data_IF_020379240068
#
_entry.id   IF_020379240068
#
_cell.length_a   1.000
_cell.length_b   1.000
_cell.length_c   1.000
_cell.angle_alpha   90.00
_cell.angle_beta   90.00
_cell.angle_gamma   90.00
#
_symmetry.space_group_name_H-M   'P 1'
#
loop_
_entity.id
_entity.type
_entity.pdbx_description
1 polymer ?
#
# COMPACT_ATOMS: atom_id res chain seq x y z
N UNK A 1 7.59 21.84 -61.17
CA UNK A 1 6.29 21.88 -61.43
C UNK A 1 5.44 22.07 -59.92
N UNK A 2 4.48 22.93 -59.12
CA UNK A 2 4.52 22.68 -58.05
C UNK A 2 3.62 22.05 -57.51
N UNK A 3 3.75 21.61 -56.58
CA UNK A 3 2.89 20.55 -55.71
C UNK A 3 2.02 21.20 -54.99
N UNK A 4 0.44 21.23 -55.55
CA UNK A 4 -0.65 22.23 -53.90
C UNK A 4 -0.87 21.68 -52.65
N UNK A 5 -0.63 22.73 -51.38
CA UNK A 5 -0.65 22.36 -50.54
C UNK A 5 -2.59 22.71 -50.42
N UNK A 6 -2.96 22.15 -49.61
CA UNK A 6 -4.22 21.95 -49.71
C UNK A 6 -4.56 22.76 -48.40
N UNK A 7 -5.43 23.42 -47.87
CA UNK A 7 -5.88 24.20 -46.72
C UNK A 7 -6.85 23.53 -46.49
N UNK A 8 -6.84 23.13 -45.09
CA UNK A 8 -8.50 22.79 -44.55
C UNK A 8 -9.23 23.99 -44.07
N UNK A 9 -10.67 24.15 -44.11
CA UNK A 9 -11.57 25.29 -43.83
C UNK A 9 -11.65 25.19 -42.09
N UNK A 10 -12.17 26.44 -41.62
CA UNK A 10 -12.42 26.60 -40.29
C UNK A 10 -13.20 26.14 -39.44
N UNK A 11 -13.28 25.45 -38.48
CA UNK A 11 -14.83 25.02 -37.76
C UNK A 11 -15.05 26.62 -37.05
N UNK A 12 -16.73 26.65 -37.98
CA UNK A 12 -17.51 28.08 -37.26
C UNK A 12 -17.69 27.27 -36.06
N UNK A 13 -18.05 28.47 -35.01
CA UNK A 13 -17.98 28.39 -33.49
C UNK A 13 -19.56 28.79 -33.66
N UNK A 14 -20.68 28.16 -33.26
CA UNK A 14 -21.84 29.03 -33.14
C UNK A 14 -22.61 28.26 -31.98
N UNK A 15 -22.67 29.49 -31.25
CA UNK A 15 -24.21 29.99 -30.36
C UNK A 15 -24.65 29.59 -29.21
N UNK A 16 -24.37 30.54 -28.04
CA UNK A 16 -25.49 31.03 -27.79
C UNK A 16 -26.64 30.38 -26.62
N UNK A 17 -26.05 30.30 -25.41
CA UNK A 17 -27.05 31.62 -24.44
C UNK A 17 -28.25 30.58 -23.24
N UNK A 18 -28.17 31.43 -22.17
CA UNK A 18 -29.37 32.08 -21.29
C UNK A 18 -30.38 30.64 -20.11
N UNK A 19 -29.58 30.99 -19.14
CA UNK A 19 -30.93 31.53 -18.00
C UNK A 19 -31.70 30.74 -16.99
N UNK A 20 -31.68 31.33 -16.12
CA UNK A 20 -32.31 31.30 -15.20
C UNK A 20 -33.23 30.27 -14.27
N UNK A 21 -32.93 29.27 -13.05
CA UNK A 21 -33.87 30.56 -12.34
C UNK A 21 -33.32 30.18 -10.42
N UNK A 22 -32.70 30.80 -10.02
CA UNK A 22 -32.72 31.33 -8.76
C UNK A 22 -34.61 31.61 -8.04
N UNK A 23 -35.12 31.42 -7.23
CA UNK A 23 -35.88 31.84 -6.38
C UNK A 23 -36.79 30.87 -5.20
N UNK A 24 -35.68 31.21 -3.80
CA UNK A 24 -36.74 30.91 -2.35
C UNK A 24 -37.59 30.61 -2.20
N UNK A 25 -37.62 29.56 -0.51
CA UNK A 25 -38.17 29.97 0.11
C UNK A 25 -37.88 29.75 1.82
N UNK A 26 -37.10 30.53 2.19
CA UNK A 26 -37.85 31.05 3.30
C UNK A 26 -38.30 30.08 4.19
N UNK A 27 -37.50 30.11 5.68
CA UNK A 27 -37.98 30.10 6.88
C UNK A 27 -39.23 29.44 7.41
N UNK A 28 -39.42 28.53 8.43
CA UNK A 28 -40.22 28.85 9.78
C UNK A 28 -40.25 28.85 10.83
N UNK A 29 -39.77 29.10 11.76
CA UNK A 29 -39.91 28.75 12.99
C UNK A 29 -40.47 27.55 13.89
N UNK A 30 -39.40 26.78 15.18
CA UNK A 30 -39.63 25.95 16.07
C UNK A 30 -39.06 25.33 17.19
N UNK A 31 -38.60 26.62 17.45
CA UNK A 31 -38.38 26.28 18.98
C UNK A 31 -39.14 26.15 20.22
N UNK A 32 -39.01 25.24 20.37
CA UNK A 32 -39.54 24.41 21.93
C UNK A 32 -37.72 23.50 22.69
N UNK A 33 -36.89 23.97 23.27
CA UNK A 33 -36.45 23.81 24.73
C UNK A 33 -37.73 24.48 25.78
N UNK A 34 -38.19 23.40 26.44
CA UNK A 34 -37.91 23.70 28.01
C UNK A 34 -38.44 22.43 28.69
N UNK A 35 -37.45 22.17 30.13
CA UNK A 35 -37.28 20.96 31.13
C UNK A 35 -38.05 20.60 32.09
N UNK A 36 -37.96 19.96 32.77
CA UNK A 36 -38.16 19.66 34.87
C UNK A 36 -39.39 18.77 34.68
N UNK A 37 -39.26 18.77 36.24
CA UNK A 37 -38.54 17.84 37.23
C UNK A 37 -38.76 16.56 37.77
N UNK A 38 -37.84 15.69 37.93
CA UNK A 38 -38.24 14.77 39.48
C UNK A 38 -36.99 14.30 39.83
N UNK A 39 -36.14 15.14 40.68
CA UNK A 39 -35.49 14.39 42.00
C UNK A 39 -35.92 12.56 42.73
N UNK A 40 -34.62 11.66 42.72
CA UNK A 40 -35.52 11.73 43.77
C UNK A 40 -33.97 10.86 44.55
N UNK A 41 -33.24 11.53 45.81
CA UNK A 41 -32.02 11.45 46.30
C UNK A 41 -32.41 10.21 47.63
N UNK A 42 -31.34 10.22 47.68
CA UNK A 42 -30.71 9.43 49.29
C UNK A 42 -31.14 8.45 49.49
N UNK A 43 -30.04 7.44 50.33
CA UNK A 43 -28.87 7.98 50.86
C UNK A 43 -27.91 7.45 51.12
N UNK A 44 -26.63 8.24 51.55
CA UNK A 44 -25.44 8.31 51.79
C UNK A 44 -25.61 6.98 52.83
N UNK A 45 -24.84 5.68 53.38
CA UNK A 45 -24.14 5.74 54.55
C UNK A 45 -22.84 5.41 54.73
N UNK A 46 -22.29 6.39 55.11
CA UNK A 46 -21.03 6.35 56.30
C UNK A 46 -21.10 4.75 56.92
N UNK A 47 -20.06 4.56 56.90
CA UNK A 47 -19.32 3.76 57.69
C UNK A 47 -17.90 3.51 57.62
N UNK A 48 -17.57 4.48 58.77
CA UNK A 48 -15.97 4.18 59.33
C UNK A 48 -15.59 2.78 59.51
N UNK A 49 -14.19 2.34 59.19
CA UNK A 49 -13.74 1.18 60.29
C UNK A 49 -12.58 1.22 59.36
N UNK A 50 -11.60 1.76 60.47
CA UNK A 50 -10.10 1.27 60.90
C UNK A 50 -9.08 0.85 60.33
N UNK A 51 -7.77 1.47 59.94
CA UNK A 51 -6.65 1.11 59.57
C UNK A 51 -5.84 0.10 60.22
N UNK A 52 -5.46 -1.13 59.18
CA UNK A 52 -4.68 -2.18 59.50
C UNK A 52 -3.71 -1.53 57.92
N UNK A 53 -2.65 -1.13 59.05
CA UNK A 53 -1.41 -0.91 57.44
C UNK A 53 -0.50 -2.45 57.72
N UNK A 54 -0.79 -3.40 56.98
CA UNK A 54 0.16 -4.91 56.86
C UNK A 54 1.50 -4.38 55.99
N UNK A 55 2.24 -4.13 56.55
CA UNK A 55 3.91 -3.89 55.70
C UNK A 55 3.49 -5.02 55.08
N UNK A 56 3.38 -5.03 53.85
CA UNK A 56 3.62 -6.17 52.90
C UNK A 56 4.66 -5.67 52.04
N UNK A 57 6.13 -6.59 51.80
CA UNK A 57 7.54 -6.26 51.89
C UNK A 57 7.06 -6.03 50.15
N UNK A 58 7.97 -5.19 49.74
CA UNK A 58 8.34 -5.46 48.67
C UNK A 58 9.61 -6.44 48.08
N UNK A 59 8.67 -7.50 47.89
CA UNK A 59 8.80 -8.11 46.61
C UNK A 59 9.36 -7.60 45.16
N UNK A 60 10.95 -7.83 45.18
CA UNK A 60 11.38 -6.64 43.81
C UNK A 60 10.66 -7.34 43.05
N UNK A 61 10.47 -6.72 41.70
CA UNK A 61 9.86 -7.14 40.95
C UNK A 61 11.17 -7.02 40.02
N UNK A 62 11.60 -8.33 39.68
CA UNK A 62 12.97 -8.55 38.67
C UNK A 62 12.25 -8.53 37.69
N UNK A 63 12.57 -7.19 37.08
CA UNK A 63 12.13 -6.86 35.74
C UNK A 63 13.27 -7.75 35.27
N UNK A 64 12.31 -8.76 34.25
CA UNK A 64 12.84 -9.18 33.09
C UNK A 64 13.81 -8.46 32.66
N UNK A 65 15.02 -8.63 32.58
CA UNK A 65 15.49 -8.27 31.08
C UNK A 65 15.07 -8.18 30.29
N UNK A 66 14.01 -7.57 29.74
CA UNK A 66 13.97 -7.58 27.83
C UNK A 66 15.73 -8.03 27.58
N UNK A 67 15.56 -9.22 27.10
CA UNK A 67 16.58 -9.19 25.88
C UNK A 67 16.32 -8.32 24.96
N UNK A 68 17.24 -7.09 25.20
CA UNK A 68 17.42 -6.21 24.34
C UNK A 68 17.78 -6.00 22.82
N UNK A 69 17.11 -7.23 22.30
CA UNK A 69 17.73 -6.98 20.82
C UNK A 69 16.71 -6.38 20.39
N UNK A 70 17.04 -5.22 19.88
CA UNK A 70 16.72 -4.54 18.90
C UNK A 70 16.73 -5.03 17.28
N UNK A 71 15.44 -4.99 16.85
CA UNK A 71 14.87 -5.62 16.04
C UNK A 71 15.57 -4.94 15.04
N UNK A 72 16.54 -5.05 14.74
CA UNK A 72 17.26 -4.89 13.23
C UNK A 72 16.35 -4.35 11.93
N UNK A 73 15.57 -3.67 11.32
CA UNK A 73 15.16 -3.74 9.94
C UNK A 73 15.58 -3.79 8.87
N UNK A 74 16.98 -4.43 8.62
CA UNK A 74 17.54 -4.96 7.58
C UNK A 74 17.85 -6.16 7.71
N UNK A 75 17.94 -7.22 6.86
CA UNK A 75 18.79 -8.22 6.78
C UNK A 75 20.45 -8.39 6.19
N UNK A 76 21.21 -9.10 6.47
CA UNK A 76 22.62 -9.57 6.05
C UNK A 76 22.82 -11.14 5.56
N UNK A 77 24.06 -10.99 5.08
CA UNK A 77 24.35 -12.03 4.62
C UNK A 77 24.18 -13.61 5.72
N UNK A 78 24.54 -13.62 6.87
CA UNK A 78 24.10 -13.51 8.04
C UNK A 78 22.83 -14.33 8.64
N UNK A 79 22.20 -14.28 8.09
CA UNK A 79 20.43 -14.31 7.97
C UNK A 79 19.88 -14.99 6.85
N UNK A 80 20.29 -15.69 6.36
CA UNK A 80 20.21 -16.65 5.24
C UNK A 80 19.72 -17.82 5.63
N UNK A 81 18.34 -18.25 5.06
CA UNK A 81 18.09 -17.34 3.74
C UNK A 81 17.47 -16.57 4.25
N UNK A 82 17.17 -15.09 3.34
CA UNK A 82 16.57 -13.89 3.61
C UNK A 82 15.37 -13.85 3.86
N UNK A 83 14.68 -13.19 4.86
CA UNK A 83 13.36 -12.80 5.14
C UNK A 83 12.74 -11.58 5.44
N UNK A 84 11.47 -11.59 5.81
CA UNK A 84 10.83 -9.75 5.47
C UNK A 84 11.32 -10.00 7.22
N UNK A 85 11.58 -8.77 7.33
CA UNK A 85 11.20 -7.97 8.42
C UNK A 85 10.31 -6.89 8.45
N UNK A 86 10.45 -6.40 7.19
CA UNK A 86 8.78 -5.46 6.73
C UNK A 86 9.62 -5.19 5.68
N UNK A 87 8.15 -4.90 4.67
CA UNK A 87 8.19 -4.48 3.57
C UNK A 87 7.65 -3.32 3.09
N UNK A 88 8.31 -2.91 1.37
CA UNK A 88 7.98 -1.51 1.06
C UNK A 88 6.47 -2.34 0.05
N UNK A 89 5.42 -1.36 0.21
CA UNK A 89 4.30 -1.94 -0.82
C UNK A 89 4.53 -0.43 -2.04
N UNK A 90 4.24 -1.53 -3.34
CA UNK A 90 3.82 -0.76 -4.41
C UNK A 90 2.47 -1.23 -5.06
N UNK A 91 1.92 -0.46 -6.03
CA UNK A 91 0.46 -0.69 -6.73
C UNK A 91 0.79 -0.39 -8.31
N UNK A 92 0.55 -1.27 -9.31
CA UNK A 92 0.47 -0.27 -10.77
C UNK A 92 -0.88 -1.23 -11.34
N UNK A 93 -1.62 -0.14 -12.41
CA UNK A 93 -2.65 -0.60 -12.93
C UNK A 93 -2.67 -0.72 -14.41
N UNK A 94 -3.02 -1.56 -15.02
CA UNK A 94 -2.27 -1.64 -16.24
C UNK A 94 -3.84 -2.10 -17.13
N UNK A 95 -4.11 -1.45 -18.30
CA UNK A 95 -5.03 -2.02 -19.37
C UNK A 95 -6.18 -1.71 -18.58
N UNK A 96 -7.04 -1.14 -17.36
CA UNK A 96 -7.89 -1.07 -16.35
C UNK A 96 -8.97 0.03 -17.03
N UNK A 97 -10.01 0.06 -16.58
CA UNK A 97 -10.83 1.33 -16.42
C UNK A 97 -11.22 1.05 -15.05
N UNK A 98 -10.68 2.48 -14.25
CA UNK A 98 -10.55 2.52 -12.69
C UNK A 98 -9.51 1.64 -12.10
N UNK A 99 -9.14 1.70 -10.94
CA UNK A 99 -8.23 0.93 -10.62
C UNK A 99 -8.50 1.62 -8.64
N UNK A 100 -9.04 0.75 -7.68
CA UNK A 100 -9.10 0.93 -6.36
C UNK A 100 -8.57 0.44 -5.70
N UNK A 101 -7.53 0.42 -4.76
CA UNK A 101 -7.01 -0.06 -3.59
C UNK A 101 -6.45 0.12 -2.43
N UNK A 102 -6.93 -0.80 -1.37
CA UNK A 102 -6.46 -0.54 -0.24
C UNK A 102 -5.65 -1.58 0.57
N UNK A 103 -4.54 -1.27 1.14
CA UNK A 103 -3.64 -1.97 2.06
C UNK A 103 -3.17 -1.28 2.86
N UNK A 104 -3.60 -2.40 4.31
CA UNK A 104 -2.82 -1.69 5.60
C UNK A 104 -3.47 -0.79 5.81
N UNK A 105 -4.92 -0.57 5.99
CA UNK A 105 -5.80 0.77 5.91
C UNK A 105 -5.55 1.88 4.94
N UNK A 106 -4.76 2.06 4.35
CA UNK A 106 -4.46 3.20 3.53
C UNK A 106 -5.15 2.76 1.76
N UNK A 107 -5.69 3.62 1.67
CA UNK A 107 -5.81 3.83 -0.06
C UNK A 107 -4.49 4.24 -0.53
N UNK A 108 -4.31 3.30 -1.43
CA UNK A 108 -2.66 3.32 -2.14
C UNK A 108 -3.11 3.72 -3.57
N UNK A 109 -4.20 3.08 -3.81
CA UNK A 109 -4.52 3.54 -5.56
C UNK A 109 -5.75 3.84 -5.88
N UNK A 110 -6.05 5.29 -6.27
CA UNK A 110 -7.46 5.81 -6.54
C UNK A 110 -7.69 6.55 -7.78
N UNK A 111 -8.29 5.62 -9.01
CA UNK A 111 -8.53 6.16 -10.38
C UNK A 111 -9.86 6.04 -11.03
N UNK A 112 -9.94 7.50 -11.25
CA UNK A 112 -11.52 6.86 -12.44
C UNK A 112 -11.53 6.07 -13.24
N UNK A 113 -13.10 5.82 -13.15
CA UNK A 113 -13.70 4.81 -14.44
C UNK A 113 -13.56 4.98 -15.98
N UNK A 114 -13.31 6.82 -15.78
CA UNK A 114 -13.46 6.77 -17.72
C UNK A 114 -12.67 7.03 -18.22
N UNK A 115 -11.35 6.74 -18.26
CA UNK A 115 -10.27 6.63 -19.31
C UNK A 115 -9.39 5.06 -19.12
N UNK A 116 -9.43 4.29 -20.07
CA UNK A 116 -8.73 3.01 -20.22
C UNK A 116 -6.99 3.86 -19.69
N UNK A 117 -6.50 2.97 -18.66
CA UNK A 117 -5.44 2.88 -18.63
C UNK A 117 -4.40 2.58 -19.52
N UNK A 118 -3.17 2.70 -19.72
CA UNK A 118 -1.82 2.95 -20.51
C UNK A 118 -1.50 1.05 -20.62
N UNK A 119 -1.29 0.33 -21.57
CA UNK A 119 -1.52 -1.08 -21.43
C UNK A 119 0.18 -1.45 -20.63
N UNK A 120 -0.12 -2.65 -20.21
CA UNK A 120 1.69 -2.53 -19.70
C UNK A 120 2.95 -3.39 -20.81
N UNK A 121 1.97 -3.92 -21.93
CA UNK A 121 3.00 -4.20 -23.13
C UNK A 121 3.60 -2.75 -23.93
N UNK A 122 2.66 -1.57 -23.94
CA UNK A 122 2.98 -0.41 -24.27
C UNK A 122 4.71 0.21 -23.58
N UNK A 123 4.90 -0.68 -22.45
CA UNK A 123 6.16 -0.35 -22.10
C UNK A 123 7.43 -0.69 -22.50
N UNK A 124 7.04 -2.03 -23.06
CA UNK A 124 8.21 -2.73 -23.95
C UNK A 124 9.43 -3.57 -22.83
N UNK A 125 10.53 -3.09 -23.29
CA UNK A 125 11.76 -3.78 -22.72
C UNK A 125 11.72 -3.14 -20.47
N UNK A 126 10.60 -1.85 -20.72
CA UNK A 126 10.31 -1.47 -19.16
C UNK A 126 9.87 -2.14 -18.08
N UNK A 127 9.04 -3.21 -19.08
CA UNK A 127 8.11 -3.90 -18.15
C UNK A 127 8.62 -6.06 -17.93
N UNK A 128 8.91 -6.36 -16.98
CA UNK A 128 8.23 -5.43 -15.44
C UNK A 128 9.18 -4.86 -14.73
N UNK A 129 10.68 -4.18 -15.16
CA UNK A 129 11.39 -3.59 -14.42
C UNK A 129 11.11 -1.87 -13.97
N UNK A 130 9.79 -1.83 -14.80
CA UNK A 130 9.27 -0.61 -13.98
C UNK A 130 8.76 -0.63 -12.90
N UNK A 131 8.32 -1.55 -12.06
CA UNK A 131 7.36 -1.96 -10.88
C UNK A 131 8.42 -1.62 -9.77
N UNK A 132 7.90 -0.72 -8.88
CA UNK A 132 8.53 -0.34 -7.68
C UNK A 132 7.48 -0.29 -6.29
N UNK A 133 7.74 -0.80 -5.43
CA UNK A 133 7.14 0.12 -3.83
C UNK A 133 7.51 1.46 -3.53
N UNK A 134 6.29 1.81 -3.12
CA UNK A 134 6.27 3.71 -2.81
C UNK A 134 6.10 3.64 -1.34
N UNK A 135 5.41 2.93 -0.87
CA UNK A 135 5.04 3.03 0.75
C UNK A 135 5.97 2.09 1.91
N UNK A 136 6.67 2.96 2.33
CA UNK A 136 7.89 1.76 3.15
C UNK A 136 7.55 1.62 4.60
N UNK A 137 8.24 0.83 4.60
CA UNK A 137 8.67 -0.08 6.51
C UNK A 137 7.25 -0.09 6.53
N UNK A 138 6.50 -1.49 6.14
CA UNK A 138 5.46 -1.79 6.58
C UNK A 138 5.71 -3.31 7.09
N UNK A 139 5.45 -3.38 8.35
CA UNK A 139 5.60 -4.38 9.45
C UNK A 139 4.64 -5.57 8.86
N UNK A 140 5.74 -7.29 8.95
CA UNK A 140 4.85 -7.93 9.05
C UNK A 140 3.57 -8.30 7.73
N UNK A 141 2.84 -9.05 7.80
CA UNK A 141 1.46 -8.81 6.29
C UNK A 141 0.11 -8.55 6.91
N UNK A 142 0.08 -6.68 6.74
CA UNK A 142 -1.45 -6.30 7.11
C UNK A 142 -2.66 -7.47 6.69
N UNK A 143 -4.18 -7.21 6.83
CA UNK A 143 -4.78 -7.78 6.20
C UNK A 143 -4.97 -8.07 4.95
N UNK A 144 -5.73 -8.61 3.90
CA UNK A 144 -6.21 -8.28 2.54
C UNK A 144 -5.57 -6.97 1.80
N UNK A 145 -4.83 -6.84 1.17
CA UNK A 145 -5.56 -5.55 -0.55
C UNK A 145 -6.73 -6.05 -0.58
N UNK A 146 -7.12 -5.44 -0.40
CA UNK A 146 -8.73 -4.89 -0.99
C UNK A 146 -8.89 -4.25 -2.52
N UNK A 147 -8.97 -4.52 -3.18
CA UNK A 147 -8.78 -4.32 -5.43
C UNK A 147 -9.74 -4.66 -5.74
N UNK A 148 -10.36 -2.92 -6.12
CA UNK A 148 -11.17 -2.84 -7.28
C UNK A 148 -11.39 -2.50 -8.10
N UNK A 149 -11.98 -2.97 -9.73
CA UNK A 149 -11.16 -2.04 -11.05
C UNK A 149 -11.99 -2.95 -11.99
N UNK A 150 -12.18 -2.19 -13.05
CA UNK A 150 -13.13 -2.62 -14.13
C UNK A 150 -11.82 -3.13 -15.64
N UNK A 151 -11.82 -4.44 -15.94
CA UNK A 151 -11.26 -4.51 -16.97
C UNK A 151 -11.49 -4.03 -18.14
N UNK A 152 -10.65 -4.07 -19.23
CA UNK A 152 -10.25 -3.18 -20.13
C UNK A 152 -11.67 -3.70 -21.54
N UNK A 153 -12.20 -5.03 -21.12
CA UNK A 153 -13.82 -4.92 -21.85
C UNK A 153 -14.94 -4.51 -21.11
N UNK A 154 -14.51 -3.59 -19.78
CA UNK A 154 -15.70 -2.94 -19.07
C UNK A 154 -16.65 -3.73 -17.96
N UNK A 155 -15.48 -5.07 -17.54
CA UNK A 155 -16.38 -5.80 -16.43
C UNK A 155 -15.68 -5.37 -15.50
N UNK A 156 -16.84 -4.97 -14.28
CA UNK A 156 -16.42 -4.87 -12.93
C UNK A 156 -15.70 -6.21 -12.09
N UNK A 157 -14.59 -6.19 -10.87
CA UNK A 157 -14.36 -7.16 -10.81
C UNK A 157 -13.95 -6.34 -9.40
N UNK A 158 -13.87 -7.31 -7.99
CA UNK A 158 -13.25 -7.43 -7.08
C UNK A 158 -12.54 -8.49 -6.20
N UNK A 159 -11.33 -8.38 -5.75
CA UNK A 159 -10.42 -9.32 -5.17
C UNK A 159 -10.03 -9.32 -3.47
N UNK A 160 -9.84 -9.66 -2.68
CA UNK A 160 -8.74 -9.59 -1.77
C UNK A 160 -7.69 -10.42 -1.88
N UNK A 161 -6.80 -9.44 -2.02
CA UNK A 161 -5.07 -10.36 -1.92
C UNK A 161 -3.96 -10.31 -0.57
N UNK A 162 -4.12 -11.56 -0.25
CA UNK A 162 -3.52 -11.62 1.23
C UNK A 162 -1.94 -12.44 0.69
N UNK A 163 -0.86 -11.18 0.84
CA UNK A 163 0.17 -10.92 0.91
C UNK A 163 0.41 -12.28 1.79
N UNK A 164 0.37 -12.42 3.04
CA UNK A 164 0.19 -13.08 4.37
C UNK A 164 -0.09 -14.79 3.65
N UNK A 165 -0.82 -15.14 2.99
CA UNK A 165 -1.17 -16.11 2.29
C UNK A 165 0.07 -16.51 1.09
N UNK A 166 0.52 -15.52 0.35
CA UNK A 166 1.35 -15.85 -0.36
C UNK A 166 2.33 -15.77 -0.15
N UNK A 167 3.21 -15.05 0.89
CA UNK A 167 4.63 -15.24 1.69
C UNK A 167 4.23 -16.09 2.68
N UNK A 168 3.59 -16.86 2.98
CA UNK A 168 3.25 -18.07 4.41
C UNK A 168 4.87 -18.53 4.97
N UNK A 169 5.91 -18.82 4.06
CA UNK A 169 7.01 -18.86 4.54
C UNK A 169 7.73 -17.99 4.71
N UNK A 170 7.72 -16.78 4.72
CA UNK A 170 8.01 -15.33 4.89
C UNK A 170 9.83 -14.92 4.22
N UNK A 171 9.64 -15.74 3.02
CA UNK A 171 11.19 -15.41 2.47
C UNK A 171 11.58 -14.59 1.43
N UNK A 172 12.31 -13.83 1.28
CA UNK A 172 12.79 -13.05 0.18
C UNK A 172 12.66 -13.88 -0.75
N UNK A 173 11.82 -13.60 -2.41
CA UNK A 173 12.04 -14.22 -3.80
C UNK A 173 13.59 -13.71 -4.21
N UNK A 174 14.76 -14.41 -4.41
CA UNK A 174 15.71 -13.91 -5.63
C UNK A 174 16.13 -14.63 -6.38
N UNK A 175 17.37 -14.84 -6.75
CA UNK A 175 17.66 -15.61 -7.44
C UNK A 175 19.43 -15.90 -7.14
N UNK A 176 19.95 -14.43 -6.68
CA UNK A 176 21.27 -14.41 -6.02
C UNK A 176 21.59 -15.57 -5.10
N UNK A 177 22.72 -15.80 -5.39
CA UNK A 177 23.51 -17.19 -4.63
C UNK A 177 24.42 -16.44 -3.74
N UNK A 178 24.20 -17.05 -2.28
CA UNK A 178 24.74 -16.22 -0.77
C UNK A 178 26.21 -15.83 -1.14
N UNK A 179 26.52 -16.53 -1.58
CA UNK A 179 28.69 -16.69 -1.62
C UNK A 179 28.78 -15.35 -2.20
N UNK A 180 27.59 -14.48 -3.48
CA UNK A 180 28.02 -14.04 -4.56
C UNK A 180 27.54 -12.31 -3.35
N UNK A 181 27.03 -12.23 -2.64
CA UNK A 181 26.06 -11.57 -1.67
C UNK A 181 27.30 -10.59 -1.19
N UNK A 182 27.51 -9.50 -1.14
CA UNK A 182 28.64 -8.55 -0.26
C UNK A 182 28.33 -8.42 1.19
N UNK A 183 29.47 -9.41 1.67
CA UNK A 183 29.03 -9.23 3.42
C UNK A 183 29.47 -8.09 4.21
N UNK A 184 28.89 -8.00 5.04
CA UNK A 184 28.64 -6.53 5.93
C UNK A 184 27.70 -6.10 5.05
N UNK A 185 27.03 -5.85 4.46
CA UNK A 185 25.97 -5.20 3.85
C UNK A 185 24.74 -4.91 4.33
N UNK A 186 23.82 -4.37 4.60
CA UNK A 186 22.31 -3.99 5.18
C UNK A 186 21.67 -4.26 3.77
N UNK A 187 20.80 -5.48 3.77
CA UNK A 187 19.92 -5.86 2.59
C UNK A 187 18.73 -5.55 3.21
N UNK A 188 17.85 -4.17 2.37
CA UNK A 188 16.87 -3.67 2.92
C UNK A 188 15.47 -3.89 2.20
N UNK A 189 14.13 -3.55 2.77
CA UNK A 189 13.26 -3.72 2.40
C UNK A 189 13.21 -3.95 1.38
N UNK A 190 12.14 -5.72 0.84
CA UNK A 190 12.08 -6.46 -0.35
C UNK A 190 10.89 -4.96 -0.83
N UNK A 191 10.47 -4.61 -1.79
CA UNK A 191 9.45 -4.26 -2.15
C UNK A 191 8.16 -5.25 -3.20
N UNK A 192 6.73 -5.17 -2.05
CA UNK A 192 6.04 -6.10 -2.73
C UNK A 192 4.61 -5.06 -3.80
N UNK A 193 4.53 -5.51 -4.93
CA UNK A 193 3.89 -4.69 -5.79
C UNK A 193 3.25 -5.71 -6.25
N UNK A 194 1.64 -4.78 -5.98
CA UNK A 194 0.33 -5.39 -6.49
C UNK A 194 0.51 -4.79 -7.97
N UNK A 195 -0.18 -5.77 -8.76
CA UNK A 195 -0.48 -5.29 -10.41
C UNK A 195 -1.83 -5.85 -10.68
N UNK A 196 -2.10 -4.77 -10.78
CA UNK A 196 -4.22 -5.50 -11.53
C UNK A 196 -3.55 -4.87 -13.61
N UNK A 197 -3.58 -6.20 -14.01
CA UNK A 197 -3.47 -5.81 -15.90
C UNK A 197 -4.86 -6.70 -16.13
N UNK A 198 -5.35 -5.54 -16.64
CA UNK A 198 -6.46 -6.13 -17.19
C UNK A 198 -7.01 -6.87 -16.34
N UNK A 199 -7.23 -8.01 -16.64
CA UNK A 199 -8.62 -9.99 -15.55
C UNK A 199 -7.57 -10.23 -14.90
N UNK A 200 -5.97 -9.94 -15.26
CA UNK A 200 -5.31 -10.39 -14.25
C UNK A 200 -4.74 -9.28 -12.46
N UNK A 201 -4.48 -10.37 -11.95
CA UNK A 201 -3.88 -9.64 -10.67
C UNK A 201 -2.58 -10.44 -10.34
N UNK A 202 -1.71 -9.68 -10.79
CA UNK A 202 -0.37 -10.29 -10.12
C UNK A 202 0.42 -9.49 -8.84
N UNK A 203 1.67 -10.43 -8.06
CA UNK A 203 2.25 -9.79 -7.35
C UNK A 203 3.60 -10.07 -7.07
N UNK A 204 4.30 -9.02 -7.54
CA UNK A 204 5.77 -8.82 -8.03
C UNK A 204 6.17 -8.82 -6.69
N UNK A 205 7.67 -9.46 -6.55
CA UNK A 205 8.66 -9.06 -5.19
C UNK A 205 10.44 -8.08 -5.98
N UNK A 206 10.45 -7.51 -5.22
CA UNK A 206 12.10 -6.66 -5.54
C UNK A 206 12.75 -6.45 -4.80
N UNK A 207 13.80 -7.22 -4.42
CA UNK A 207 15.00 -7.03 -3.72
C UNK A 207 16.57 -6.49 -3.87
N UNK A 208 16.69 -5.19 -3.26
CA UNK A 208 17.74 -4.85 -3.63
C UNK A 208 19.19 -5.88 -2.89
N UNK A 209 19.85 -6.72 -3.76
CA UNK A 209 20.74 -7.21 -2.96
C UNK A 209 22.06 -6.87 -3.38
N UNK A 210 22.84 -6.39 -2.74
CA UNK A 210 24.22 -6.04 -2.72
C UNK A 210 25.40 -7.38 -3.25
N UNK A 211 26.21 -7.01 -4.36
CA UNK A 211 26.63 -8.22 -4.94
C UNK A 211 28.47 -7.51 -4.30
N UNK A 212 28.97 -8.96 -4.28
CA UNK A 212 30.82 -8.65 -4.70
C UNK A 212 31.02 -8.15 -5.63
N UNK A 213 30.69 -8.13 -6.75
CA UNK A 213 31.20 -8.18 -7.95
C UNK A 213 30.22 -7.04 -8.66
N UNK A 214 30.73 -6.11 -9.53
CA UNK A 214 29.54 -5.39 -10.31
C UNK A 214 29.33 -6.07 -11.67
N UNK A 215 27.72 -6.29 -11.80
CA UNK A 215 27.10 -7.30 -12.92
C UNK A 215 27.87 -6.42 -14.37
N UNK A 216 28.11 -5.40 -14.42
CA UNK A 216 28.62 -4.61 -15.40
C UNK A 216 30.02 -4.25 -15.21
N UNK A 217 30.74 -5.05 -15.97
CA UNK A 217 32.88 -4.66 -15.88
C UNK A 217 32.68 -3.62 -16.04
N UNK A 218 32.95 -2.27 -14.76
CA UNK A 218 33.73 -1.15 -14.86
C UNK A 218 32.36 -0.20 -14.38
N UNK A 219 31.83 -0.77 -14.30
CA UNK A 219 30.29 0.10 -13.39
C UNK A 219 29.93 -0.15 -12.02
N UNK A 220 30.78 0.71 -11.34
CA UNK A 220 30.51 0.20 -9.55
C UNK A 220 29.40 0.39 -9.09
N UNK A 221 27.99 1.21 -9.24
CA UNK A 221 26.80 1.42 -9.15
C UNK A 221 26.44 0.35 -9.99
N UNK A 222 26.93 -1.12 -10.58
CA UNK A 222 26.39 -1.66 -10.88
C UNK A 222 26.14 -3.23 -9.50
N UNK A 223 26.46 -3.04 -8.49
CA UNK A 223 26.86 -3.88 -7.35
C UNK A 223 25.81 -4.30 -7.04
N UNK A 224 24.45 -4.14 -7.23
CA UNK A 224 23.55 -5.40 -6.54
C UNK A 224 22.49 -5.42 -8.06
N UNK A 225 21.44 -6.38 -7.44
CA UNK A 225 20.59 -7.31 -8.00
C UNK A 225 19.44 -7.14 -7.41
N UNK A 226 18.39 -6.40 -8.62
CA UNK A 226 17.24 -6.03 -8.08
C UNK A 226 15.76 -6.67 -8.96
N UNK A 227 16.03 -7.45 -9.67
CA UNK A 227 15.42 -7.58 -10.66
C UNK A 227 13.48 -8.09 -10.15
N UNK A 228 12.59 -7.75 -10.80
CA UNK A 228 11.37 -7.92 -9.81
C UNK A 228 11.45 -9.43 -10.42
N UNK A 229 10.62 -10.30 -9.05
CA UNK A 229 10.21 -11.33 -9.39
C UNK A 229 8.83 -11.89 -9.53
N UNK A 230 7.99 -12.43 -10.22
CA UNK A 230 6.60 -12.70 -10.41
C UNK A 230 6.52 -14.00 -9.10
N UNK A 231 5.67 -13.26 -7.99
CA UNK A 231 5.53 -14.49 -6.66
C UNK A 231 4.24 -15.21 -7.48
N UNK A 232 2.94 -15.07 -7.43
CA UNK A 232 2.10 -14.77 -7.41
C UNK A 232 1.06 -14.28 -8.92
N UNK A 233 0.00 -14.77 -9.11
CA UNK A 233 -0.71 -14.15 -10.38
C UNK A 233 -2.32 -15.19 -10.58
N UNK A 234 -3.50 -14.42 -10.83
CA UNK A 234 -4.81 -14.74 -10.87
C UNK A 234 -5.30 -13.99 -11.66
N UNK A 235 -6.04 -14.89 -12.79
CA UNK A 235 -7.58 -14.23 -13.54
C UNK A 235 -8.68 -14.24 -13.11
N UNK A 236 -9.31 -13.47 -13.72
CA UNK A 236 -10.67 -13.08 -13.13
C UNK A 236 -11.35 -12.82 -14.40
#
# INVERSE_FOLDING_TARGET
>A
MPVARHHPPPLESAGTSASRKLRDAVMDDGCNLRPTPRRRARPLTIALLAALITTTGCQGVTAKTDDGRTIRPDNTVADWPLKFVQHNFGVACYSTYGCHITYAGRLVRDEPDDQLKLSSESLGDKYPDNLRGGWLGIFNFPPPAKVRWRSKDGASHEADVDMAVIFADQLIRHEVPREEVLEGSSIMNPDIILEVNDRTINVWMRAFIPMKTPQIPGNEISNARDEPVLVWSRTY
#
